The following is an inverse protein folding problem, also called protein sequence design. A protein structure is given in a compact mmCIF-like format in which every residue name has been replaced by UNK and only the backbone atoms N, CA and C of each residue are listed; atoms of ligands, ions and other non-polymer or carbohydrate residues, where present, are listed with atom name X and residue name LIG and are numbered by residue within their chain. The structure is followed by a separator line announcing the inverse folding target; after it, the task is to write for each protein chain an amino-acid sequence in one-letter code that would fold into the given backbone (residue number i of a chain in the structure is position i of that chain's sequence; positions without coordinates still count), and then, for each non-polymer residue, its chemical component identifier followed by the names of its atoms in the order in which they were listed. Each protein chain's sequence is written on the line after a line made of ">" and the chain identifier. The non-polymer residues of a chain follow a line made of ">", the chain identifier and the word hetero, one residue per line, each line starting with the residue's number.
data_IF_763711428892
#
_entry.id   IF_763711428892
#
_cell.length_a   1.000
_cell.length_b   1.000
_cell.length_c   1.000
_cell.angle_alpha   90.00
_cell.angle_beta   90.00
_cell.angle_gamma   90.00
#
_symmetry.space_group_name_H-M   'P 1'
#
loop_
_entity.id
_entity.type
_entity.pdbx_description
1 polymer ?
#
# COMPACT_ATOMS: atom_id res chain seq x y z
N UNK A 1 5.86 -4.79 1.09
CA UNK A 1 5.01 -3.70 2.59
C UNK A 1 3.62 -3.94 1.93
N UNK A 2 3.09 -4.56 3.19
CA UNK A 2 1.86 -4.67 3.00
C UNK A 2 0.64 -3.15 3.19
N UNK A 3 -0.54 -3.31 3.11
CA UNK A 3 -1.54 -1.95 3.45
C UNK A 3 -1.95 -2.12 4.28
N UNK A 4 -2.89 -0.67 4.72
CA UNK A 4 -2.79 -0.23 6.27
C UNK A 4 -3.70 -1.62 7.21
N UNK A 5 -4.78 -2.39 6.28
CA UNK A 5 -5.32 -3.58 6.74
C UNK A 5 -5.09 -5.14 6.58
N UNK A 6 -3.54 -5.01 6.11
CA UNK A 6 -2.84 -6.61 5.93
C UNK A 6 -1.80 -6.60 6.78
N UNK A 7 -1.36 -7.77 6.12
CA UNK A 7 0.00 -7.85 6.70
C UNK A 7 0.51 -8.83 6.26
N UNK A 8 1.74 -9.48 5.90
CA UNK A 8 2.47 -10.39 4.77
C UNK A 8 1.68 -11.28 4.01
N UNK A 9 0.45 -11.98 5.07
CA UNK A 9 -0.10 -12.82 4.12
C UNK A 9 -1.29 -12.22 3.01
N UNK A 10 -0.92 -11.08 2.66
CA UNK A 10 -1.60 -10.31 1.10
C UNK A 10 -0.51 -10.87 0.55
N UNK A 11 0.66 -10.98 0.67
CA UNK A 11 1.76 -11.84 -0.46
C UNK A 11 1.60 -13.50 -0.95
N UNK A 12 0.71 -13.82 0.15
CA UNK A 12 0.74 -15.26 0.35
C UNK A 12 0.71 -16.07 -1.34
N UNK A 13 0.13 -15.30 -2.06
CA UNK A 13 -0.17 -16.08 -3.65
C UNK A 13 0.93 -15.83 -5.15
N UNK A 14 1.85 -14.46 -4.23
CA UNK A 14 3.01 -13.82 -5.37
C UNK A 14 3.93 -14.78 -5.00
N UNK A 15 4.34 -15.27 -6.31
CA UNK A 15 5.48 -16.27 -6.51
C UNK A 15 6.90 -15.68 -6.60
N UNK A 16 7.75 -15.54 -6.17
CA UNK A 16 9.37 -15.09 -6.39
C UNK A 16 10.14 -16.33 -6.66
N UNK A 17 11.43 -16.15 -7.76
CA UNK A 17 12.07 -16.64 -8.14
C UNK A 17 13.01 -17.57 -6.98
N UNK A 18 13.62 -18.91 -6.58
CA UNK A 18 14.19 -19.60 -5.70
C UNK A 18 15.19 -18.58 -4.87
N UNK A 19 15.87 -18.20 -6.13
CA UNK A 19 17.03 -17.03 -5.94
C UNK A 19 16.49 -15.54 -4.94
N UNK A 20 15.79 -15.21 -4.55
CA UNK A 20 14.72 -13.94 -4.59
C UNK A 20 14.57 -14.19 -2.98
N UNK A 21 15.39 -13.46 -2.12
CA UNK A 21 15.15 -13.45 -0.77
C UNK A 21 14.07 -12.29 -0.40
N UNK A 22 12.98 -12.72 0.24
CA UNK A 22 12.07 -12.00 1.10
C UNK A 22 12.24 -11.49 1.90
N UNK A 23 11.58 -10.20 2.41
CA UNK A 23 11.62 -9.38 3.50
C UNK A 23 10.65 -8.50 4.12
N UNK A 24 10.05 -9.32 4.95
CA UNK A 24 8.49 -8.49 5.36
C UNK A 24 9.38 -7.39 6.61
N UNK A 25 8.42 -6.66 5.90
CA UNK A 25 9.00 -5.09 7.02
C UNK A 25 7.69 -5.06 7.67
N UNK A 26 8.33 -4.77 9.13
CA UNK A 26 7.07 -4.74 10.65
C UNK A 26 6.52 -3.11 9.97
N UNK A 27 5.21 -2.73 10.24
CA UNK A 27 4.60 -1.54 10.77
C UNK A 27 4.61 -1.67 12.09
N UNK A 28 5.16 -0.90 12.77
CA UNK A 28 5.12 -0.57 14.47
C UNK A 28 3.68 0.51 14.64
N UNK A 29 3.26 0.86 15.20
CA UNK A 29 2.08 2.03 14.96
C UNK A 29 2.47 3.33 15.19
N UNK A 30 1.69 4.09 14.32
CA UNK A 30 2.07 5.38 13.75
C UNK A 30 2.27 6.07 15.37
N UNK A 31 3.48 7.34 15.25
CA UNK A 31 3.41 8.17 16.40
C UNK A 31 2.19 9.22 16.28
N UNK A 32 1.12 9.76 16.90
CA UNK A 32 0.88 10.93 17.06
C UNK A 32 1.13 12.03 16.17
N UNK A 33 0.17 12.64 15.11
CA UNK A 33 0.54 13.62 14.09
C UNK A 33 1.59 13.16 13.14
N UNK A 34 2.13 11.88 13.26
CA UNK A 34 3.69 11.75 12.42
C UNK A 34 3.08 11.60 11.00
N UNK A 35 4.19 12.41 10.38
CA UNK A 35 3.89 12.60 8.75
C UNK A 35 4.41 11.17 7.91
N UNK A 36 3.96 11.13 6.90
CA UNK A 36 4.25 9.63 6.03
C UNK A 36 5.74 9.75 5.75
N UNK A 37 6.68 10.81 5.56
CA UNK A 37 7.48 11.26 5.52
C UNK A 37 8.87 10.58 6.65
N UNK A 38 8.36 10.68 7.87
CA UNK A 38 8.80 10.73 9.32
C UNK A 38 8.70 8.69 9.36
N UNK A 39 7.52 8.57 9.11
CA UNK A 39 6.64 7.43 8.97
C UNK A 39 8.07 6.34 8.29
N UNK A 40 7.76 6.68 7.11
CA UNK A 40 9.06 6.17 6.05
C UNK A 40 10.63 5.92 6.75
N UNK A 41 10.80 7.13 7.26
CA UNK A 41 12.08 7.10 8.12
C UNK A 41 12.74 6.26 8.86
N UNK A 42 11.35 6.11 9.72
CA UNK A 42 11.03 5.63 10.96
C UNK A 42 11.63 3.54 10.48
N UNK A 43 10.53 3.51 9.47
CA UNK A 43 10.70 1.95 8.62
C UNK A 43 12.12 1.64 8.11
N UNK A 44 12.58 2.88 7.78
CA UNK A 44 13.75 2.76 6.31
C UNK A 44 14.58 1.89 7.44
N UNK A 45 15.09 2.17 8.95
CA UNK A 45 16.09 1.84 9.65
C UNK A 45 15.91 -0.43 10.17
N UNK A 46 14.76 -0.94 9.12
CA UNK A 46 15.16 -2.57 9.09
C UNK A 46 15.30 -2.86 7.64
N UNK A 47 16.14 -1.69 6.89
CA UNK A 47 15.98 -2.60 5.45
C UNK A 47 17.78 -2.12 5.32
N UNK A 48 17.66 -3.66 4.93
CA UNK A 48 19.55 -3.25 4.68
C UNK A 48 19.72 -2.86 3.36
N UNK A 49 20.79 -1.68 3.17
CA UNK A 49 21.23 -0.91 2.17
C UNK A 49 22.28 -1.13 1.39
N UNK A 50 22.70 -1.66 2.06
CA UNK A 50 24.37 -2.66 1.88
C UNK A 50 24.41 -3.90 0.54
N UNK A 51 22.88 -4.24 0.06
CA UNK A 51 22.69 -4.92 -1.29
C UNK A 51 21.83 -4.16 -2.07
N UNK A 52 21.83 -4.43 -3.13
CA UNK A 52 20.75 -3.67 -4.14
C UNK A 52 19.69 -4.43 -3.48
N UNK A 53 18.55 -3.71 -3.27
CA UNK A 53 17.20 -4.33 -3.22
C UNK A 53 16.53 -3.54 -4.05
N UNK A 54 14.64 -4.64 -3.95
CA UNK A 54 13.56 -3.43 -4.92
C UNK A 54 12.50 -3.82 -3.85
N UNK A 55 11.69 -2.63 -3.65
CA UNK A 55 10.51 -2.58 -2.84
C UNK A 55 9.58 -2.67 -3.69
N UNK A 56 8.58 -3.58 -3.00
CA UNK A 56 7.23 -4.32 -3.11
C UNK A 56 6.23 -3.39 -2.06
N UNK A 57 5.50 -2.76 -2.52
CA UNK A 57 4.27 -2.09 -1.78
C UNK A 57 2.94 -1.98 -2.30
N UNK A 58 2.03 -2.94 -1.32
CA UNK A 58 0.36 -2.57 -1.78
C UNK A 58 -0.32 -1.80 -1.02
N UNK A 59 -1.26 -0.62 -1.58
CA UNK A 59 -1.95 0.16 -1.07
C UNK A 59 -0.93 1.04 -0.30
N UNK A 60 -1.04 1.54 1.32
CA UNK A 60 -0.29 2.07 1.99
C UNK A 60 1.47 1.79 1.93
N UNK A 61 1.30 0.95 1.99
CA UNK A 61 2.76 -0.14 1.51
C UNK A 61 3.47 0.53 0.53
N UNK A 62 2.85 0.34 -0.34
CA UNK A 62 3.63 1.63 -2.09
C UNK A 62 3.33 2.24 -1.78
N UNK A 63 2.29 3.74 -1.24
CA UNK A 63 3.33 5.05 -0.49
C UNK A 63 4.13 5.16 0.28
N UNK A 64 4.18 4.39 1.39
CA UNK A 64 5.79 4.41 1.95
C UNK A 64 6.37 3.86 1.33
N UNK A 65 6.91 3.19 0.70
CA UNK A 65 7.95 2.71 -0.92
C UNK A 65 7.97 3.95 -1.47
N UNK A 66 7.11 4.91 -1.65
CA UNK A 66 7.55 5.93 -2.87
C UNK A 66 8.20 6.59 -1.94
N UNK A 67 8.01 7.34 -0.78
CA UNK A 67 8.73 7.96 0.44
C UNK A 67 10.16 7.63 0.63
N UNK A 68 10.27 5.95 0.37
CA UNK A 68 11.77 5.36 0.28
C UNK A 68 12.05 5.68 -0.01
N UNK A 69 12.02 6.15 -1.75
CA UNK A 69 12.50 6.24 -2.86
C UNK A 69 13.85 7.64 -2.28
N UNK A 70 13.71 8.42 -1.86
CA UNK A 70 14.48 9.75 -1.34
C UNK A 70 15.06 9.44 -0.51
N UNK A 71 15.08 8.10 0.44
CA UNK A 71 15.48 8.22 2.17
C UNK A 71 16.87 6.63 1.75
N UNK A 72 16.54 5.85 1.09
CA UNK A 72 17.00 4.62 1.01
C UNK A 72 17.68 3.84 -0.46
N UNK A 73 16.68 5.06 -1.72
CA UNK A 73 17.43 4.71 -3.06
C UNK A 73 17.34 2.83 -3.46
N UNK A 74 16.44 2.62 -3.51
CA UNK A 74 16.12 1.40 -4.00
C UNK A 74 16.50 1.25 -5.61
N UNK A 75 16.56 0.53 -5.70
CA UNK A 75 17.06 -0.54 -7.50
C UNK A 75 15.41 -0.09 -8.50
N UNK A 76 14.72 -0.24 -7.94
CA UNK A 76 13.21 0.03 -8.04
C UNK A 76 12.13 -0.26 -7.16
N UNK A 77 11.04 0.11 -7.17
CA UNK A 77 9.66 0.37 -6.71
C UNK A 77 8.96 -0.33 -7.55
N UNK A 78 8.22 -1.29 -6.90
CA UNK A 78 6.62 -1.85 -7.74
C UNK A 78 5.29 -1.65 -6.33
N UNK A 79 4.91 -0.69 -6.98
CA UNK A 79 3.43 -0.40 -6.15
C UNK A 79 2.17 -1.50 -6.97
N UNK A 80 1.77 -1.73 -6.04
CA UNK A 80 0.09 -2.53 -6.26
C UNK A 80 -1.18 -1.93 -5.61
N UNK A 81 -1.91 -1.51 -6.13
CA UNK A 81 -3.19 -0.96 -5.50
C UNK A 81 -3.29 0.16 -4.75
N UNK A 82 -2.24 1.31 -5.25
CA UNK A 82 -1.77 2.06 -4.53
C UNK A 82 -1.96 3.74 -5.20
N UNK A 83 -1.02 4.47 -4.30
CA UNK A 83 -0.84 5.68 -5.22
C UNK A 83 0.65 6.08 -4.78
N UNK A 84 0.96 6.60 -6.21
CA UNK A 84 2.65 7.43 -6.30
C UNK A 84 2.61 8.65 -5.75
N UNK A 85 1.68 9.20 -5.86
CA UNK A 85 1.56 11.05 -5.48
C UNK A 85 0.29 11.13 -4.43
N UNK A 86 0.03 12.12 -3.45
CA UNK A 86 -1.15 13.03 -2.74
C UNK A 86 -2.04 13.01 -3.59
N UNK A 87 -1.58 13.44 -4.94
CA UNK A 87 -2.50 14.00 -6.15
C UNK A 87 -3.52 12.93 -6.31
N UNK A 88 -3.21 11.87 -6.38
CA UNK A 88 -3.62 10.43 -6.76
C UNK A 88 -4.71 9.64 -5.59
N UNK A 89 -4.40 10.28 -4.62
CA UNK A 89 -5.34 9.87 -3.25
C UNK A 89 -6.77 10.43 -3.77
N UNK A 90 -7.85 9.76 -3.39
CA UNK A 90 -9.26 10.27 -3.56
C UNK A 90 -9.89 11.57 -2.89
N UNK A 91 -10.42 12.42 -3.43
CA UNK A 91 -10.56 13.62 -2.72
C UNK A 91 -11.67 13.70 -1.52
N UNK A 92 -12.20 12.28 -1.23
CA UNK A 92 -12.62 12.09 -0.13
C UNK A 92 -11.51 12.12 0.95
N UNK A 93 -10.01 12.14 0.73
CA UNK A 93 -9.52 12.02 1.79
C UNK A 93 -8.99 13.40 1.68
N UNK A 94 -8.63 14.58 1.44
CA UNK A 94 -8.70 15.73 0.87
C UNK A 94 -9.74 17.07 2.14
N UNK A 95 -11.21 16.10 2.18
CA UNK A 95 -12.15 16.56 3.18
C UNK A 95 -11.90 16.43 4.46
N UNK A 96 -11.18 14.97 4.80
CA UNK A 96 -10.58 14.61 6.09
C UNK A 96 -9.40 15.50 6.57
N UNK A 97 -8.52 15.96 5.69
CA UNK A 97 -7.70 16.98 5.86
C UNK A 97 -8.07 18.05 6.40
N UNK A 98 -9.50 18.59 5.96
CA UNK A 98 -9.93 19.68 6.01
C UNK A 98 -10.74 19.51 7.68
N UNK A 99 -11.73 18.72 7.75
CA UNK A 99 -12.23 18.08 8.99
C UNK A 99 -12.25 16.64 9.35
N UNK A 100 -11.45 16.94 9.95
CA UNK A 100 -10.64 15.66 10.77
C UNK A 100 -11.35 14.32 11.66
N UNK A 101 -12.47 14.28 11.60
CA UNK A 101 -13.42 13.98 11.67
C UNK A 101 -12.85 12.41 12.41
N UNK A 102 -12.25 11.71 11.80
CA UNK A 102 -11.65 10.21 12.54
C UNK A 102 -10.80 10.15 13.47
N UNK A 103 -10.48 11.68 14.11
CA UNK A 103 -9.89 11.66 14.97
C UNK A 103 -10.42 11.38 16.38
N UNK A 104 -11.97 11.69 15.93
CA UNK A 104 -12.74 11.62 17.34
C UNK A 104 -13.71 10.06 17.84
N UNK A 105 -12.97 9.61 16.03
CA UNK A 105 -13.61 8.10 16.93
C UNK A 105 -12.90 7.30 16.90
N UNK A 106 -13.18 6.46 18.44
CA UNK A 106 -12.06 5.31 19.11
C UNK A 106 -11.56 4.55 17.81
N UNK A 107 -10.39 4.13 18.34
CA UNK A 107 -9.68 2.86 17.29
C UNK A 107 -10.41 1.80 17.26
N UNK A 108 -10.72 1.40 18.49
CA UNK A 108 -11.99 0.21 18.18
C UNK A 108 -13.35 0.13 16.98
N UNK A 109 -13.73 1.36 17.42
CA UNK A 109 -14.92 1.55 16.48
C UNK A 109 -14.70 1.78 14.75
N UNK A 110 -13.45 2.57 14.52
CA UNK A 110 -12.71 2.67 13.39
C UNK A 110 -12.50 1.43 12.73
N UNK A 111 -11.96 0.64 13.67
CA UNK A 111 -11.46 -0.65 13.08
C UNK A 111 -13.22 -1.08 12.82
N UNK A 112 -14.12 -1.51 13.42
CA UNK A 112 -14.88 -1.93 13.19
C UNK A 112 -15.87 -1.26 12.42
N UNK A 113 -15.66 -0.45 11.61
CA UNK A 113 -16.16 0.36 10.60
C UNK A 113 -15.88 0.14 9.11
N UNK A 114 -14.50 -0.58 9.16
CA UNK A 114 -13.83 -0.99 8.26
C UNK A 114 -14.39 -2.15 7.79
N UNK A 115 -14.63 -3.19 8.68
CA UNK A 115 -15.48 -4.81 8.64
C UNK A 115 -16.73 -4.05 7.74
N UNK A 116 -17.77 -2.94 7.85
CA UNK A 116 -18.77 -3.09 7.68
C UNK A 116 -18.49 -2.49 6.04
N UNK A 117 -17.49 -1.51 6.09
CA UNK A 117 -17.21 -0.61 4.45
C UNK A 117 -16.74 -1.40 3.61
N UNK A 118 -15.61 -2.79 3.64
CA UNK A 118 -15.04 -3.38 3.24
C UNK A 118 -16.31 -4.48 1.94
N UNK A 119 -17.03 -4.57 1.95
CA UNK A 119 -18.17 -4.91 0.68
C UNK A 119 -18.30 -4.35 -0.03
N UNK A 120 -18.12 -2.47 0.08
CA UNK A 120 -17.99 -1.66 -0.48
C UNK A 120 -17.25 -1.40 -1.57
N UNK A 121 -15.55 -1.90 -0.84
CA UNK A 121 -14.37 -1.38 -1.23
C UNK A 121 -14.48 -2.63 -2.53
N UNK A 122 -14.67 -3.35 -1.99
CA UNK A 122 -13.69 -5.27 -2.49
C UNK A 122 -15.20 -6.03 -3.36
N UNK A 123 -15.41 -5.94 -4.14
CA UNK A 123 -16.64 -6.52 -4.65
C UNK A 123 -16.10 -7.93 -5.04
N UNK A 124 -15.03 -8.49 -5.43
CA UNK A 124 -14.19 -10.01 -5.35
C UNK A 124 -13.64 -10.33 -4.25
N UNK A 125 -14.06 -9.99 -3.12
CA UNK A 125 -13.94 -10.45 -1.89
C UNK A 125 -14.05 -12.02 -1.53
N UNK A 126 -14.65 -12.60 -1.80
CA UNK A 126 -15.66 -13.73 -1.97
C UNK A 126 -14.43 -15.36 -1.65
N UNK A 127 -13.23 -15.20 -2.71
CA UNK A 127 -12.29 -15.79 -2.92
C UNK A 127 -11.09 -16.18 -2.02
N UNK A 128 -11.10 -14.66 -1.15
CA UNK A 128 -10.07 -14.45 -0.46
C UNK A 128 -10.41 -13.58 1.07
N UNK A 129 -11.52 -13.43 1.36
CA UNK A 129 -12.64 -12.97 2.53
C UNK A 129 -11.73 -13.40 3.49
N UNK A 130 -11.74 -14.52 3.93
CA UNK A 130 -11.45 -15.22 5.26
C UNK A 130 -9.82 -14.33 5.69
N UNK A 131 -8.87 -14.65 4.19
CA UNK A 131 -7.42 -13.93 4.58
C UNK A 131 -7.43 -12.38 4.95
N UNK A 132 -8.36 -11.65 4.21
CA UNK A 132 -8.59 -10.53 4.30
C UNK A 132 -8.84 -10.40 6.13
N UNK A 133 -10.44 -11.09 5.89
CA UNK A 133 -10.94 -10.95 7.63
C UNK A 133 -9.83 -10.75 8.73
N UNK A 134 -8.70 -12.43 8.11
CA UNK A 134 -7.82 -12.57 9.41
C UNK A 134 -6.79 -11.59 9.63
N UNK A 135 -6.27 -10.85 8.39
CA UNK A 135 -5.68 -9.90 8.23
C UNK A 135 -5.60 -8.85 9.26
N UNK A 136 -6.74 -8.60 8.71
CA UNK A 136 -7.87 -7.04 9.64
C UNK A 136 -7.93 -7.39 10.73
N UNK A 137 -8.23 -8.62 11.72
CA UNK A 137 -8.59 -8.95 12.63
C UNK A 137 -7.20 -8.84 13.62
N UNK A 138 -6.30 -9.10 13.00
CA UNK A 138 -4.59 -9.00 13.75
C UNK A 138 -3.94 -7.72 13.75
N UNK A 139 -4.78 -7.01 13.38
CA UNK A 139 -3.95 -5.55 13.06
C UNK A 139 -4.65 -4.84 14.64
N UNK A 140 -3.26 -3.72 15.15
CA UNK A 140 -3.83 -2.59 16.55
C UNK A 140 -4.76 -2.02 15.51
N UNK A 141 -6.00 -1.78 16.01
CA UNK A 141 -7.39 -0.37 16.08
C UNK A 141 -6.24 0.48 16.09
N UNK A 142 -5.51 1.17 17.15
CA UNK A 142 -4.71 2.70 17.09
C UNK A 142 -3.93 2.77 16.04
N UNK A 143 -3.02 1.32 14.99
CA UNK A 143 -2.33 1.35 13.69
C UNK A 143 -3.26 1.71 12.99
N UNK A 144 -4.80 1.44 12.73
CA UNK A 144 -5.40 1.13 11.39
C UNK A 144 -6.23 3.13 11.43
N UNK A 145 -6.27 3.72 12.73
CA UNK A 145 -6.62 4.99 12.82
C UNK A 145 -5.56 5.89 12.59
N UNK A 146 -4.51 5.39 12.95
CA UNK A 146 -3.17 6.28 12.82
C UNK A 146 -2.57 6.04 11.18
N UNK A 147 -2.75 5.01 10.96
CA UNK A 147 -2.09 4.96 9.30
C UNK A 147 -3.21 6.23 8.38
N UNK A 148 -4.03 5.84 8.90
CA UNK A 148 -5.64 7.25 7.42
C UNK A 148 -4.53 8.54 8.39
N UNK A 149 -4.69 9.10 9.31
CA UNK A 149 -3.93 10.00 9.42
C UNK A 149 -2.18 10.46 8.04
N UNK A 150 -1.83 8.75 8.22
CA UNK A 150 -0.03 9.02 7.38
C UNK A 150 -0.73 9.70 5.94
N UNK A 151 -1.78 8.87 5.55
CA UNK A 151 -2.89 8.99 3.84
C UNK A 151 -3.57 10.36 4.00
N UNK A 152 -3.99 10.83 4.99
CA UNK A 152 -4.75 12.20 5.00
C UNK A 152 -3.85 13.54 4.48
N UNK A 153 -2.98 13.47 5.10
CA UNK A 153 -1.53 14.32 5.75
C UNK A 153 -0.74 14.54 4.91
N UNK A 154 -0.38 13.01 3.75
CA UNK A 154 0.81 13.32 2.81
C UNK A 154 0.04 14.09 2.09
N UNK A 155 1.80 14.23 1.46
CA UNK A 155 2.06 15.65 0.86
C UNK A 155 3.14 15.43 -0.38
N UNK A 156 3.71 14.38 -0.84
CA UNK A 156 4.12 14.02 -2.05
C UNK A 156 3.70 13.65 -3.48
N UNK A 157 4.62 14.72 -4.11
CA UNK A 157 3.60 15.08 -5.59
C UNK A 157 4.36 14.30 -6.36
N UNK A 158 3.88 14.32 -7.44
CA UNK A 158 4.20 13.81 -8.99
C UNK A 158 5.62 14.20 -9.46
N UNK A 159 6.14 15.53 -8.84
CA UNK A 159 7.33 15.89 -9.08
C UNK A 159 8.31 15.66 -8.72
N UNK A 160 8.01 14.91 -7.49
CA UNK A 160 8.88 14.00 -6.60
C UNK A 160 9.25 12.90 -6.94
N UNK A 161 8.58 12.38 -7.72
CA UNK A 161 8.62 10.72 -8.82
C UNK A 161 9.63 11.48 -10.10
N UNK A 162 10.17 11.86 -10.13
CA UNK A 162 10.65 12.53 -11.55
C UNK A 162 11.95 11.51 -11.46
N UNK A 163 12.54 11.16 -12.20
CA UNK A 163 13.91 10.39 -12.07
C UNK A 163 13.79 9.01 -11.38
N UNK A 164 12.39 8.62 -10.51
CA UNK A 164 12.77 7.81 -9.54
C UNK A 164 12.07 6.29 -10.82
N UNK A 165 12.41 5.05 -10.41
CA UNK A 165 12.11 3.91 -11.17
C UNK A 165 10.90 3.26 -10.52
N UNK A 166 9.98 3.95 -10.23
CA UNK A 166 8.50 3.48 -9.65
C UNK A 166 7.93 2.77 -11.21
N UNK A 167 6.88 1.25 -10.76
CA UNK A 167 6.43 0.79 -11.35
C UNK A 167 4.98 0.43 -10.97
N UNK A 168 3.87 0.99 -11.31
CA UNK A 168 2.42 0.68 -10.98
C UNK A 168 1.77 -0.33 -11.59
N UNK A 169 1.39 -1.21 -10.84
CA UNK A 169 0.02 -2.40 -11.35
C UNK A 169 -0.96 -1.98 -10.68
N UNK A 170 -1.96 -1.02 -11.40
CA UNK A 170 -3.86 -1.21 -10.83
C UNK A 170 -4.69 -2.07 -11.57
N UNK A 171 -5.41 -2.16 -10.53
CA UNK A 171 -6.71 -2.79 -10.84
C UNK A 171 -7.97 -2.03 -11.44
N UNK A 172 -8.88 -2.11 -12.72
CA UNK A 172 -9.37 -1.47 -13.65
C UNK A 172 -10.79 -1.35 -12.81
N UNK A 173 -11.21 -2.28 -11.50
CA UNK A 173 -12.28 -2.08 -10.62
C UNK A 173 -11.69 -1.63 -9.12
N UNK A 174 -10.81 -0.97 -9.18
CA UNK A 174 -10.44 -1.21 -7.48
C UNK A 174 -11.44 0.08 -6.98
N UNK A 175 -11.80 0.43 -5.67
CA UNK A 175 -13.38 1.26 -5.95
C UNK A 175 -12.87 2.08 -4.42
N UNK A 176 -10.99 1.63 -4.10
CA UNK A 176 -10.50 1.93 -2.64
C UNK A 176 -9.92 3.48 -3.48
N UNK A 177 -8.88 3.07 -4.59
CA UNK A 177 -8.42 3.85 -5.59
C UNK A 177 -8.52 3.59 -6.96
N UNK A 178 -9.42 4.41 -6.98
CA UNK A 178 -10.30 4.50 -8.39
C UNK A 178 -9.17 4.57 -9.89
N UNK A 179 -9.11 3.92 -10.75
CA UNK A 179 -8.52 3.91 -11.85
C UNK A 179 -8.04 5.28 -12.58
N UNK A 180 -8.91 6.15 -12.34
CA UNK A 180 -9.20 7.37 -12.62
C UNK A 180 -8.42 8.50 -12.05
N UNK A 181 -7.83 8.32 -11.09
CA UNK A 181 -7.13 8.79 -9.94
C UNK A 181 -5.87 8.55 -10.38
N UNK A 182 -5.41 7.60 -10.92
CA UNK A 182 -3.74 7.03 -10.91
C UNK A 182 -3.48 7.05 -12.17
N UNK A 183 -1.91 6.98 -12.10
CA UNK A 183 -0.88 6.43 -13.74
C UNK A 183 -0.32 5.30 -13.49
N UNK A 184 -0.72 4.25 -14.26
CA UNK A 184 -0.62 3.02 -13.41
C UNK A 184 -0.12 2.51 -14.80
N UNK A 185 0.92 2.17 -14.92
CA UNK A 185 2.37 1.44 -16.14
C UNK A 185 1.65 0.02 -16.66
N UNK A 186 0.71 -0.47 -15.42
CA UNK A 186 -0.22 -2.19 -15.78
C UNK A 186 -1.33 -2.24 -15.43
N UNK A 187 -2.45 -2.50 -16.32
CA UNK A 187 -3.94 -2.10 -15.91
C UNK A 187 -4.00 -3.67 -15.63
N UNK A 188 -4.51 -4.35 -14.31
CA UNK A 188 -5.17 -5.92 -14.42
C UNK A 188 -6.86 -6.06 -14.79
N UNK A 189 -7.37 -6.49 -15.57
CA UNK A 189 -8.93 -6.37 -15.95
C UNK A 189 -9.57 -6.92 -15.25
N UNK A 190 -10.57 -6.74 -14.46
CA UNK A 190 -11.26 -7.05 -12.90
C UNK A 190 -10.21 -6.89 -11.68
N UNK A 191 -9.06 -6.35 -11.55
CA UNK A 191 -8.81 -6.37 -10.06
C UNK A 191 -9.35 -5.69 -9.39
N UNK A 192 -9.23 -5.80 -8.22
CA UNK A 192 -9.81 -5.21 -6.99
C UNK A 192 -8.68 -4.32 -6.06
N UNK A 193 -9.14 -3.54 -5.01
CA UNK A 193 -8.40 -3.19 -4.46
C UNK A 193 -7.19 -4.20 -4.00
N UNK A 194 -7.96 -5.84 -3.61
CA UNK A 194 -7.34 -6.44 -3.13
C UNK A 194 -6.83 -7.99 -4.37
N UNK A 195 -6.39 -7.17 -5.65
CA UNK A 195 -6.20 -7.83 -6.55
C UNK A 195 -4.34 -9.20 -6.46
N UNK A 196 -3.90 -8.39 -5.39
CA UNK A 196 -2.89 -8.75 -5.48
C UNK A 196 -3.09 -10.73 -4.19
N UNK A 197 -4.28 -10.79 -3.96
CA UNK A 197 -4.28 -11.90 -3.34
C UNK A 197 -5.34 -12.60 -4.74
N UNK A 198 -6.34 -12.16 -5.55
CA UNK A 198 -7.50 -12.48 -6.57
C UNK A 198 -6.79 -12.53 -7.49
N UNK A 199 -5.34 -11.93 -8.25
CA UNK A 199 -4.89 -12.03 -9.37
C UNK A 199 -3.69 -11.61 -8.97
N UNK A 200 -3.13 -12.44 -8.19
CA UNK A 200 -1.53 -13.23 -7.75
C UNK A 200 -1.07 -13.54 -9.18
N UNK A 201 -1.19 -14.26 -10.08
CA UNK A 201 -0.63 -15.22 -10.85
C UNK A 201 -0.06 -13.98 -11.91
N UNK A 202 -0.82 -12.96 -12.37
CA UNK A 202 -0.91 -11.88 -13.62
C UNK A 202 0.61 -11.17 -12.41
N UNK A 203 -0.07 -10.94 -11.65
CA UNK A 203 1.03 -9.75 -11.10
C UNK A 203 2.54 -10.35 -10.74
N UNK A 204 2.45 -11.62 -10.23
CA UNK A 204 3.74 -12.33 -10.61
C UNK A 204 3.94 -12.34 -11.78
N UNK A 205 3.49 -12.87 -12.18
CA UNK A 205 4.76 -12.52 -13.96
C UNK A 205 4.76 -11.13 -14.06
N UNK A 206 4.24 -9.84 -14.18
CA UNK A 206 4.68 -8.49 -14.22
C UNK A 206 5.70 -8.29 -13.48
N UNK A 207 5.82 -8.57 -12.14
CA UNK A 207 7.23 -8.21 -10.92
C UNK A 207 8.46 -9.35 -11.73
N UNK A 208 7.90 -10.31 -11.74
CA UNK A 208 9.40 -11.10 -12.17
C UNK A 208 9.81 -10.71 -13.21
N UNK A 209 9.00 -10.00 -14.65
CA UNK A 209 9.75 -9.46 -15.77
C UNK A 209 10.12 -8.45 -15.01
N UNK A 210 9.79 -7.21 -14.22
CA UNK A 210 10.16 -6.12 -14.20
C UNK A 210 11.39 -6.30 -13.34
N UNK A 211 11.29 -6.78 -12.45
CA UNK A 211 12.86 -7.46 -12.00
C UNK A 211 13.81 -8.30 -12.73
N UNK A 212 13.85 -8.73 -13.66
CA UNK A 212 14.90 -9.35 -14.68
C UNK A 212 14.95 -7.66 -15.61
N UNK A 213 14.63 -6.86 -15.62
CA UNK A 213 14.95 -5.60 -16.39
C UNK A 213 15.72 -5.17 -16.22
N UNK A 214 17.46 -5.22 -16.34
CA UNK A 214 18.63 -4.39 -16.14
C UNK A 214 18.51 -2.74 -16.97
#
# INVERSE_FOLDING_TARGET
>A
MPGQGSDSRVFKNIHFEENIDTINIHYPVPFENESMKEYALRISKQIDTTKPFILIGVSLGGMISCELTDIIHPEKVIIISSASSSEEVPKMYTFFKTFPVYREISPSLFKYSSYFLQPLYEPDRKLEKETCVRMLHAKDPLFIKRAVHLIVSWDRTEADNLNKNIIHIHGDIDNTLPIENVQADFIIKGGSHMMVLTKSEEISGIIEREMNIK
#
